data_IF_257538351423
#
_entry.id   IF_257538351423
#
_cell.length_a   1.000
_cell.length_b   1.000
_cell.length_c   1.000
_cell.angle_alpha   90.00
_cell.angle_beta   90.00
_cell.angle_gamma   90.00
#
_symmetry.space_group_name_H-M   'P 1'
#
loop_
_entity.id
_entity.type
_entity.pdbx_description
1 polymer ?
#
# COMPACT_ATOMS: atom_id res chain seq x y z
N UNK A 1 4.97 61.34 -7.10
CA UNK A 1 5.19 59.45 -6.46
C UNK A 1 4.96 58.49 -7.27
N UNK A 2 6.14 57.76 -7.99
CA UNK A 2 6.47 56.53 -8.76
C UNK A 2 5.64 55.30 -8.47
N UNK A 3 5.01 54.97 -9.51
CA UNK A 3 4.30 53.48 -9.77
C UNK A 3 4.62 52.92 -10.89
N UNK A 4 6.15 52.25 -10.62
CA UNK A 4 6.62 51.39 -11.78
C UNK A 4 5.43 50.03 -11.74
N UNK A 5 4.94 50.00 -13.11
CA UNK A 5 4.42 48.91 -13.49
C UNK A 5 5.54 47.76 -14.23
N UNK A 6 5.47 46.61 -13.62
CA UNK A 6 6.23 45.71 -14.19
C UNK A 6 5.27 44.89 -14.80
N UNK A 7 5.05 45.04 -16.40
CA UNK A 7 4.21 44.14 -16.68
C UNK A 7 5.32 42.95 -17.60
N UNK A 8 5.60 41.74 -16.81
CA UNK A 8 6.15 40.38 -17.15
C UNK A 8 4.76 40.06 -18.20
N UNK A 9 5.32 40.09 -19.42
CA UNK A 9 4.53 38.63 -20.48
C UNK A 9 5.07 37.64 -20.36
N UNK A 10 4.74 36.59 -19.67
CA UNK A 10 4.52 35.06 -19.48
C UNK A 10 3.60 35.00 -20.74
N UNK A 11 4.88 34.02 -21.67
CA UNK A 11 4.33 33.94 -22.79
C UNK A 11 4.63 32.04 -23.26
N UNK A 12 3.42 31.73 -23.04
CA UNK A 12 3.34 30.06 -23.27
C UNK A 12 4.02 29.44 -24.11
N UNK A 13 5.59 29.10 -23.75
CA UNK A 13 6.00 28.67 -24.38
C UNK A 13 5.62 27.11 -25.26
N UNK A 14 5.68 26.81 -26.46
CA UNK A 14 4.92 25.53 -26.95
C UNK A 14 5.93 24.54 -25.68
N UNK A 15 5.88 23.45 -25.50
CA UNK A 15 6.57 22.63 -24.72
C UNK A 15 6.79 21.44 -26.14
N UNK A 16 7.94 21.61 -26.26
CA UNK A 16 8.16 20.75 -27.04
C UNK A 16 8.72 19.67 -26.99
N UNK A 17 7.88 18.16 -27.30
CA UNK A 17 8.01 16.87 -26.85
C UNK A 17 10.07 17.03 -26.03
N UNK A 18 10.38 17.31 -24.85
CA UNK A 18 11.40 16.66 -24.39
C UNK A 18 12.06 15.20 -24.55
N UNK A 19 12.05 14.38 -25.51
CA UNK A 19 12.66 13.51 -25.76
C UNK A 19 14.01 13.45 -25.06
N UNK A 20 14.00 13.55 -23.78
CA UNK A 20 15.27 13.10 -22.91
C UNK A 20 14.99 11.80 -23.07
N UNK A 21 15.90 11.29 -24.64
CA UNK A 21 16.93 10.32 -24.68
C UNK A 21 18.12 10.19 -23.47
N UNK A 22 17.89 9.52 -22.37
CA UNK A 22 18.86 9.45 -21.56
C UNK A 22 19.59 8.90 -22.70
N UNK A 23 20.77 9.11 -22.89
CA UNK A 23 22.00 8.82 -23.90
C UNK A 23 23.17 8.23 -22.91
N UNK A 24 22.46 7.23 -21.63
CA UNK A 24 23.55 6.54 -21.52
C UNK A 24 24.49 6.04 -22.33
N UNK A 25 25.76 6.67 -22.51
CA UNK A 25 26.67 6.39 -23.25
C UNK A 25 27.06 5.33 -23.81
N UNK A 26 26.51 4.55 -24.40
CA UNK A 26 27.14 3.22 -25.00
C UNK A 26 28.67 3.05 -24.80
N UNK A 27 28.38 1.97 -23.84
CA UNK A 27 30.23 1.74 -24.00
C UNK A 27 30.53 1.17 -25.39
N UNK A 28 31.88 1.60 -25.85
CA UNK A 28 32.24 1.36 -27.14
C UNK A 28 32.23 -0.47 -27.83
N UNK A 29 31.44 -0.87 -27.58
CA UNK A 29 31.84 -2.23 -27.70
C UNK A 29 29.53 -2.73 -27.65
N UNK A 30 28.76 -1.97 -27.94
CA UNK A 30 27.75 -2.83 -29.18
C UNK A 30 26.43 -3.64 -28.79
N UNK A 31 26.83 -3.65 -27.29
CA UNK A 31 25.44 -4.72 -26.95
C UNK A 31 24.59 -3.62 -25.98
N UNK A 32 23.44 -3.51 -26.65
CA UNK A 32 22.48 -2.28 -25.80
C UNK A 32 22.55 -3.70 -24.69
N UNK A 33 22.41 -2.55 -23.59
CA UNK A 33 22.46 -2.97 -22.08
C UNK A 33 20.49 -2.97 -21.96
N UNK A 34 19.89 -4.35 -22.17
CA UNK A 34 18.48 -4.34 -21.06
C UNK A 34 18.49 -3.68 -19.51
N UNK A 35 17.31 -3.54 -19.85
CA UNK A 35 16.46 -3.54 -18.29
C UNK A 35 16.98 -4.17 -17.28
N UNK A 36 16.63 -5.36 -17.18
CA UNK A 36 17.56 -6.82 -16.57
C UNK A 36 18.86 -6.07 -16.05
N UNK A 37 19.80 -6.32 -16.62
CA UNK A 37 21.09 -6.26 -16.65
C UNK A 37 21.47 -4.94 -15.91
N UNK A 38 20.46 -3.65 -15.95
CA UNK A 38 20.92 -2.14 -15.40
C UNK A 38 20.16 -2.60 -14.03
N UNK A 39 19.03 -3.26 -13.89
CA UNK A 39 18.84 -3.92 -12.35
C UNK A 39 19.61 -4.49 -11.45
N UNK A 40 20.36 -5.39 -12.48
CA UNK A 40 21.74 -6.33 -11.33
C UNK A 40 22.63 -5.43 -11.39
N UNK A 41 22.65 -4.28 -12.14
CA UNK A 41 23.58 -3.42 -11.30
C UNK A 41 23.26 -2.03 -10.66
N UNK A 42 21.74 -2.17 -10.77
CA UNK A 42 21.40 -1.22 -9.61
C UNK A 42 21.50 -1.64 -8.62
N UNK A 43 21.25 -3.35 -8.22
CA UNK A 43 21.27 -3.92 -6.71
C UNK A 43 22.78 -3.94 -6.06
N UNK A 44 23.53 -4.12 -7.18
CA UNK A 44 25.52 -3.75 -6.99
C UNK A 44 25.38 -2.25 -5.62
N UNK A 45 24.67 -1.33 -7.10
CA UNK A 45 24.81 -0.19 -6.49
C UNK A 45 24.30 0.35 -4.99
N UNK A 46 23.11 -0.27 -4.86
CA UNK A 46 22.40 0.03 -3.91
C UNK A 46 22.28 -1.21 -2.24
N UNK A 47 23.17 -1.87 -2.90
CA UNK A 47 23.88 -2.68 -1.58
C UNK A 47 24.33 -2.14 -0.65
N UNK A 48 23.63 -1.86 0.90
CA UNK A 48 24.04 -1.14 2.06
C UNK A 48 25.46 -1.44 2.58
N UNK A 49 26.51 -2.43 1.54
CA UNK A 49 27.82 -2.59 1.85
C UNK A 49 28.63 -1.86 1.20
N UNK A 50 27.87 -1.91 -0.27
CA UNK A 50 28.42 -0.71 -1.39
C UNK A 50 27.88 0.77 -1.52
N UNK A 51 27.08 0.92 -0.77
CA UNK A 51 26.76 2.59 -0.39
C UNK A 51 27.78 2.96 0.23
N UNK A 52 27.81 4.62 0.27
CA UNK A 52 28.80 5.48 0.95
C UNK A 52 28.37 5.49 2.50
N UNK A 53 29.95 4.79 3.22
CA UNK A 53 29.19 4.93 4.60
C UNK A 53 29.24 6.01 5.71
N UNK A 54 29.16 7.00 4.96
CA UNK A 54 28.34 8.25 4.98
C UNK A 54 26.66 8.38 5.34
N UNK A 55 26.41 7.63 4.38
CA UNK A 55 24.94 7.87 4.71
C UNK A 55 24.61 7.21 5.94
N UNK A 56 23.67 7.54 6.64
CA UNK A 56 22.95 7.00 8.06
C UNK A 56 22.67 4.99 7.99
N UNK A 57 23.16 4.40 8.26
CA UNK A 57 22.24 2.99 8.02
C UNK A 57 20.84 2.71 8.68
N UNK A 58 20.01 2.77 8.26
CA UNK A 58 18.35 2.52 8.41
C UNK A 58 18.19 0.97 8.65
N UNK A 59 17.37 0.55 9.09
CA UNK A 59 17.15 -0.86 9.40
C UNK A 59 15.21 -1.33 9.31
N UNK A 60 14.75 -2.12 8.97
CA UNK A 60 13.76 -2.23 9.04
C UNK A 60 12.62 -1.08 8.76
N UNK A 61 11.70 -1.18 10.04
CA UNK A 61 10.43 -0.16 10.38
C UNK A 61 10.90 1.62 10.37
N UNK A 62 11.82 1.56 11.05
CA UNK A 62 12.72 2.41 11.26
C UNK A 62 12.84 3.50 10.01
N UNK A 63 13.56 2.90 8.72
CA UNK A 63 13.62 3.55 7.68
C UNK A 63 12.74 4.11 6.44
N UNK A 64 13.44 5.32 6.19
CA UNK A 64 12.45 6.42 5.30
C UNK A 64 11.67 5.32 4.18
N UNK A 65 12.95 4.18 3.61
CA UNK A 65 12.40 2.82 2.61
C UNK A 65 11.50 2.29 3.34
N UNK A 66 11.10 2.26 4.45
CA UNK A 66 10.29 0.89 5.00
C UNK A 66 9.12 0.28 4.08
N UNK A 67 8.47 1.23 3.33
CA UNK A 67 7.77 0.91 2.47
C UNK A 67 7.79 -0.22 1.20
N UNK A 68 9.19 -0.38 1.21
CA UNK A 68 9.39 -1.78 0.40
C UNK A 68 9.62 -2.52 0.91
N UNK A 69 9.88 -3.09 2.01
CA UNK A 69 9.60 -4.17 3.00
C UNK A 69 8.22 -4.98 2.65
N UNK A 70 7.43 -4.80 2.88
CA UNK A 70 6.27 -5.45 2.68
C UNK A 70 5.66 -4.16 1.09
N UNK A 71 5.93 -3.80 -0.05
CA UNK A 71 5.28 -3.43 -0.89
C UNK A 71 4.14 -3.95 -1.26
N UNK A 72 2.87 -3.71 -1.70
CA UNK A 72 1.41 -3.83 -2.18
C UNK A 72 1.47 -2.64 -2.65
N UNK A 73 0.10 -2.58 -3.74
CA UNK A 73 -0.10 -1.48 -3.93
C UNK A 73 -1.14 -1.18 -3.49
N UNK A 74 -0.99 0.29 -3.32
CA UNK A 74 -2.23 0.91 -2.40
C UNK A 74 -3.41 0.81 -3.01
N UNK A 75 -4.37 0.10 -2.78
CA UNK A 75 -5.82 -0.37 -3.17
C UNK A 75 -6.66 0.73 -3.66
N UNK A 76 -6.58 1.77 -2.57
CA UNK A 76 -7.12 3.43 -3.12
C UNK A 76 -6.59 4.15 -4.67
N UNK A 77 -4.87 4.33 -4.37
CA UNK A 77 -4.89 4.69 -5.60
C UNK A 77 -4.73 3.85 -6.75
N UNK A 78 -5.11 2.45 -6.71
CA UNK A 78 -5.52 1.72 -7.38
C UNK A 78 -6.93 1.56 -8.28
N UNK A 79 -7.75 2.20 -7.38
CA UNK A 79 -8.67 2.51 -8.03
C UNK A 79 -8.79 3.90 -8.84
N UNK A 80 -8.05 4.64 -7.43
CA UNK A 80 -8.22 6.15 -8.25
C UNK A 80 -7.32 6.12 -9.99
N UNK A 81 -6.33 5.12 -9.99
CA UNK A 81 -5.43 5.45 -11.29
C UNK A 81 -5.58 4.27 -12.12
N UNK A 82 -6.28 3.50 -11.60
CA UNK A 82 -7.13 2.00 -13.01
C UNK A 82 -6.29 1.46 -13.73
N UNK A 83 -4.84 1.67 -12.79
CA UNK A 83 -3.77 1.30 -13.56
C UNK A 83 -2.32 0.68 -12.71
N UNK A 84 -1.82 -0.28 -12.64
CA UNK A 84 -1.29 -1.28 -11.53
C UNK A 84 -0.01 -0.61 -11.93
N UNK A 85 0.54 -0.03 -12.92
CA UNK A 85 1.95 1.33 -12.75
C UNK A 85 1.36 2.87 -12.74
N UNK A 86 0.19 2.99 -12.84
CA UNK A 86 0.42 4.68 -12.38
C UNK A 86 -0.14 4.06 -11.28
N UNK A 87 -0.38 3.60 -10.05
CA UNK A 87 -0.52 3.24 -8.84
C UNK A 87 1.13 3.20 -8.55
N UNK A 88 2.44 1.98 -8.89
CA UNK A 88 3.47 2.46 -8.37
C UNK A 88 4.11 3.12 -8.82
N UNK A 89 3.73 4.00 -9.38
CA UNK A 89 4.09 5.67 -10.04
C UNK A 89 4.09 6.62 -8.80
N UNK A 90 2.70 7.00 -8.79
CA UNK A 90 2.16 7.20 -7.36
C UNK A 90 2.78 6.90 -6.02
N UNK A 91 3.07 5.88 -5.86
CA UNK A 91 3.72 5.13 -4.41
C UNK A 91 5.37 5.70 -4.18
N UNK A 92 5.82 5.19 -5.77
CA UNK A 92 6.98 5.91 -5.78
C UNK A 92 7.54 7.49 -5.27
N UNK A 93 6.64 8.10 -5.82
CA UNK A 93 6.65 9.83 -5.77
C UNK A 93 5.88 9.97 -4.52
N UNK A 94 5.52 9.07 -3.63
CA UNK A 94 5.34 9.35 -1.70
C UNK A 94 6.51 9.29 -1.30
N UNK A 95 7.17 7.95 -1.78
CA UNK A 95 8.72 7.70 -1.09
C UNK A 95 9.82 8.74 -1.27
N UNK A 96 10.06 8.96 -2.87
CA UNK A 96 11.16 10.03 -2.95
C UNK A 96 10.79 11.14 -3.23
N UNK A 97 9.58 11.17 -3.14
CA UNK A 97 9.23 12.92 -3.63
C UNK A 97 8.89 13.08 -5.09
N UNK A 98 7.76 14.10 -5.12
CA UNK A 98 7.33 13.91 -6.29
C UNK A 98 7.76 15.32 -7.14
N UNK A 99 8.93 15.80 -6.12
CA UNK A 99 9.72 17.11 -7.14
C UNK A 99 11.05 15.89 -8.26
N UNK A 100 10.79 14.58 -8.17
CA UNK A 100 11.63 13.70 -8.84
C UNK A 100 11.29 13.97 -10.25
N UNK A 101 9.66 14.26 -10.27
CA UNK A 101 9.34 13.85 -12.15
C UNK A 101 9.18 15.55 -12.36
N UNK A 102 9.02 16.82 -11.91
CA UNK A 102 8.50 17.57 -11.96
C UNK A 102 9.53 18.98 -12.29
N UNK A 103 10.36 18.07 -11.97
CA UNK A 103 12.09 19.34 -12.29
C UNK A 103 13.05 18.73 -13.33
N UNK A 104 13.78 19.26 -14.47
CA UNK A 104 14.19 18.91 -15.41
C UNK A 104 15.83 18.43 -14.95
N UNK A 105 16.06 18.78 -13.27
CA UNK A 105 17.02 18.40 -12.72
C UNK A 105 16.81 17.23 -11.33
N UNK A 106 15.78 16.38 -11.59
CA UNK A 106 14.98 15.65 -10.86
C UNK A 106 15.67 14.46 -10.14
N UNK A 107 16.97 14.90 -9.68
CA UNK A 107 18.02 14.24 -9.00
C UNK A 107 17.42 13.52 -7.54
N UNK A 108 16.86 12.14 -7.30
CA UNK A 108 16.80 11.60 -6.03
C UNK A 108 17.66 11.81 -5.21
N UNK A 109 17.46 12.05 -3.75
CA UNK A 109 18.52 12.20 -3.26
C UNK A 109 18.41 10.67 -2.34
N UNK A 110 19.60 10.63 -1.98
CA UNK A 110 19.44 9.02 -1.06
C UNK A 110 19.82 9.92 -0.01
N UNK A 111 18.71 9.68 1.44
CA UNK A 111 19.24 9.94 2.70
C UNK A 111 19.32 9.24 3.83
N UNK A 112 19.36 7.71 3.48
CA UNK A 112 19.70 7.10 3.85
C UNK A 112 20.36 5.21 3.52
N UNK A 113 21.25 4.73 3.46
CA UNK A 113 21.53 3.27 3.15
C UNK A 113 20.81 2.26 4.05
N UNK A 114 20.57 0.95 3.60
CA UNK A 114 19.86 -0.22 4.21
C UNK A 114 18.76 -0.86 3.42
N UNK A 115 18.29 -2.38 3.80
CA UNK A 115 18.05 -3.06 3.37
C UNK A 115 16.45 -3.10 2.74
N UNK A 116 15.67 -1.98 3.48
CA UNK A 116 14.32 -1.60 2.35
C UNK A 116 14.74 -0.57 1.65
N UNK A 117 15.89 0.43 1.06
CA UNK A 117 16.21 0.67 0.09
C UNK A 117 16.60 -0.45 -1.24
N UNK A 118 17.28 -1.32 -1.11
CA UNK A 118 17.69 -2.39 -1.99
C UNK A 118 16.52 -3.60 -2.44
N UNK A 119 15.15 -3.31 -1.98
CA UNK A 119 13.96 -4.09 -2.33
C UNK A 119 13.25 -3.24 -3.58
N UNK A 120 13.99 -1.84 -3.27
CA UNK A 120 13.16 -1.24 -4.88
C UNK A 120 13.36 -1.86 -5.82
N UNK A 121 14.43 -2.76 -5.63
CA UNK A 121 15.11 -3.02 -7.06
C UNK A 121 14.24 -4.38 -7.17
N UNK A 122 14.02 -5.01 -6.35
CA UNK A 122 13.08 -6.37 -6.61
C UNK A 122 11.46 -5.86 -7.27
N UNK A 123 10.99 -5.02 -6.76
CA UNK A 123 9.71 -3.76 -6.83
C UNK A 123 9.73 -3.53 -8.51
N UNK A 124 10.69 -3.39 -8.94
CA UNK A 124 11.06 -2.75 -10.21
C UNK A 124 11.02 -4.31 -10.94
N UNK A 125 11.95 -5.13 -10.23
CA UNK A 125 12.47 -6.74 -11.25
C UNK A 125 10.55 -6.95 -11.57
N UNK A 126 9.75 -7.03 -10.82
CA UNK A 126 8.48 -7.67 -10.57
C UNK A 126 7.44 -6.94 -11.60
N UNK A 127 7.50 -5.73 -11.19
CA UNK A 127 6.78 -4.98 -12.37
C UNK A 127 7.26 -4.70 -13.61
N UNK A 128 8.36 -5.13 -13.92
CA UNK A 128 8.77 -4.96 -15.12
C UNK A 128 8.94 -6.12 -15.66
N UNK A 129 8.99 -7.25 -15.49
CA UNK A 129 8.19 -8.81 -15.30
C UNK A 129 7.35 -8.71 -16.08
N UNK A 130 6.06 -7.73 -15.42
CA UNK A 130 4.69 -8.23 -16.22
C UNK A 130 4.44 -6.94 -17.00
N UNK A 131 5.09 -5.72 -17.18
CA UNK A 131 4.82 -4.68 -17.91
C UNK A 131 6.67 -4.04 -18.63
N UNK A 132 7.33 -5.13 -19.36
CA UNK A 132 8.33 -5.02 -19.71
C UNK A 132 9.02 -3.59 -20.97
N UNK A 133 7.68 -2.95 -21.58
CA UNK A 133 7.99 -2.12 -22.51
C UNK A 133 7.63 -0.60 -21.54
N UNK A 134 7.40 -0.51 -20.56
CA UNK A 134 6.73 0.16 -19.38
C UNK A 134 7.91 1.34 -19.27
N UNK A 135 7.68 3.14 -19.73
CA UNK A 135 8.69 3.98 -19.83
C UNK A 135 8.59 4.18 -18.69
N UNK A 136 7.97 4.23 -17.59
CA UNK A 136 7.81 5.22 -16.02
C UNK A 136 8.39 4.20 -15.43
N UNK A 137 8.50 2.97 -15.59
CA UNK A 137 9.11 1.68 -14.83
C UNK A 137 10.66 2.01 -14.79
N UNK A 138 10.93 2.15 -16.03
CA UNK A 138 12.38 1.85 -16.73
C UNK A 138 12.85 3.61 -16.08
N UNK A 139 12.19 4.65 -16.33
CA UNK A 139 12.26 5.79 -15.82
C UNK A 139 12.55 5.77 -13.78
N UNK A 140 11.94 5.00 -13.77
CA UNK A 140 12.29 5.08 -11.94
C UNK A 140 13.31 4.35 -11.72
N UNK A 141 13.64 3.20 -12.28
CA UNK A 141 15.02 2.53 -12.30
C UNK A 141 16.15 3.43 -12.72
N UNK A 142 16.21 4.01 -13.92
CA UNK A 142 17.58 4.54 -14.12
C UNK A 142 17.54 6.19 -13.75
N UNK A 143 16.48 6.49 -12.59
CA UNK A 143 16.55 7.99 -11.90
C UNK A 143 17.16 7.48 -10.53
N UNK A 144 17.10 6.09 -10.17
CA UNK A 144 17.17 5.48 -8.76
C UNK A 144 18.82 5.63 -9.01
N UNK A 145 19.13 5.03 -10.46
CA UNK A 145 20.34 4.19 -10.23
C UNK A 145 21.57 5.76 -10.45
N UNK A 146 20.77 6.89 -11.22
CA UNK A 146 21.47 7.80 -11.04
C UNK A 146 21.76 9.07 -9.64
N UNK A 147 20.46 8.22 -8.83
CA UNK A 147 20.52 9.00 -7.86
C UNK A 147 21.65 7.99 -6.76
N UNK A 148 22.20 6.46 -7.05
CA UNK A 148 22.96 5.53 -6.47
C UNK A 148 24.44 6.81 -6.39
N UNK A 149 24.99 6.73 -7.92
CA UNK A 149 25.77 7.36 -8.72
C UNK A 149 26.33 8.49 -7.79
N UNK A 150 25.22 9.60 -7.65
CA UNK A 150 25.72 11.00 -7.61
C UNK A 150 25.93 10.93 -5.81
N UNK A 151 25.59 9.70 -5.23
CA UNK A 151 25.95 9.66 -3.92
C UNK A 151 27.19 9.45 -3.11
N UNK A 152 27.79 8.28 -4.42
CA UNK A 152 29.38 7.89 -4.62
C UNK A 152 30.14 8.88 -4.83
N UNK A 153 29.73 9.70 -5.79
CA UNK A 153 29.99 10.92 -6.43
C UNK A 153 30.64 11.83 -5.20
N UNK A 154 29.68 12.17 -4.36
CA UNK A 154 29.30 13.12 -3.15
C UNK A 154 30.00 13.17 -2.27
N UNK A 155 30.34 11.76 -1.78
CA UNK A 155 31.32 11.19 -1.06
C UNK A 155 32.62 10.94 -1.17
N UNK A 156 32.72 11.14 -2.51
CA UNK A 156 34.39 10.66 -3.31
C UNK A 156 34.66 9.36 -2.77
N UNK A 157 33.44 8.45 -2.85
CA UNK A 157 33.69 6.65 -2.87
C UNK A 157 33.67 6.61 -4.68
N UNK A 158 34.25 5.33 -4.55
CA UNK A 158 34.58 4.78 -5.72
C UNK A 158 33.24 4.10 -5.94
N UNK A 159 33.05 4.39 -7.17
CA UNK A 159 32.13 3.25 -7.61
C UNK A 159 32.23 2.20 -8.17
N UNK A 160 31.63 0.90 -7.48
CA UNK A 160 31.80 -0.71 -7.51
C UNK A 160 31.69 -1.38 -8.84
N UNK A 161 32.62 -2.12 -9.26
CA UNK A 161 32.67 -2.08 -11.12
C UNK A 161 31.99 -3.16 -10.88
N UNK A 162 30.96 -3.69 -12.05
CA UNK A 162 30.03 -4.51 -12.30
C UNK A 162 30.89 -6.13 -12.65
N UNK A 163 32.15 -6.12 -12.50
CA UNK A 163 32.92 -6.98 -12.64
C UNK A 163 32.83 -7.53 -11.18
N UNK A 164 32.80 -6.84 -10.18
CA UNK A 164 32.25 -7.86 -9.15
C UNK A 164 31.49 -8.46 -8.04
N UNK A 165 30.23 -7.86 -9.40
CA UNK A 165 29.31 -9.08 -9.21
C UNK A 165 29.49 -10.70 -9.00
N UNK A 166 29.01 -11.34 -8.02
CA UNK A 166 28.99 -12.94 -7.90
C UNK A 166 28.46 -13.55 -8.96
N UNK A 167 28.81 -13.86 -9.89
CA UNK A 167 28.12 -15.02 -11.01
C UNK A 167 27.31 -16.05 -9.98
N UNK A 168 27.08 -16.19 -8.54
CA UNK A 168 26.38 -16.89 -8.11
C UNK A 168 24.77 -16.34 -8.22
N UNK A 169 24.68 -14.54 -8.35
CA UNK A 169 22.95 -14.04 -8.25
C UNK A 169 22.45 -14.44 -9.74
N UNK A 170 23.35 -14.81 -10.84
CA UNK A 170 22.73 -14.95 -12.05
C UNK A 170 22.36 -16.48 -12.29
N UNK A 171 22.73 -17.13 -11.42
CA UNK A 171 21.90 -18.43 -12.02
C UNK A 171 20.53 -19.07 -10.94
N UNK A 172 19.94 -18.71 -10.94
CA UNK A 172 18.33 -18.65 -10.23
C UNK A 172 17.12 -18.64 -11.03
N UNK A 173 17.54 -18.14 -12.44
CA UNK A 173 16.37 -18.27 -13.47
C UNK A 173 16.23 -19.68 -13.81
N UNK A 174 15.04 -20.09 -13.88
CA UNK A 174 14.78 -21.69 -14.42
C UNK A 174 14.76 -22.89 -13.38
N UNK A 175 14.08 -22.72 -12.17
CA UNK A 175 13.31 -24.01 -11.25
C UNK A 175 12.28 -23.68 -11.52
N UNK A 176 11.78 -24.01 -12.60
CA UNK A 176 10.41 -24.59 -13.09
C UNK A 176 9.69 -25.31 -12.24
N UNK A 177 8.75 -24.80 -11.35
CA UNK A 177 7.91 -25.79 -10.46
C UNK A 177 7.13 -26.34 -11.00
N UNK A 178 7.48 -27.70 -11.10
CA UNK A 178 6.46 -28.39 -12.25
C UNK A 178 4.94 -27.82 -11.64
N UNK A 179 4.20 -27.66 -12.80
CA UNK A 179 2.46 -27.44 -13.16
C UNK A 179 2.64 -28.50 -12.13
N UNK A 180 1.16 -28.80 -11.37
CA UNK A 180 0.36 -29.15 -10.64
C UNK A 180 -0.46 -29.83 -12.01
N UNK A 181 -0.99 -31.38 -11.92
CA UNK A 181 -1.21 -31.85 -13.27
C UNK A 181 -2.93 -30.69 -13.16
N UNK A 182 -3.46 -30.14 -14.14
CA UNK A 182 -4.59 -29.92 -14.61
C UNK A 182 -5.47 -30.69 -14.62
N UNK A 183 -6.49 -29.92 -13.62
CA UNK A 183 -7.75 -30.88 -13.43
C UNK A 183 -8.83 -30.66 -14.28
N UNK A 184 -9.28 -31.55 -15.20
CA UNK A 184 -10.08 -31.50 -16.79
C UNK A 184 -11.49 -29.69 -16.30
N UNK A 185 -11.26 -29.04 -16.97
CA UNK A 185 -12.53 -28.09 -16.96
C UNK A 185 -13.75 -28.76 -17.32
N UNK A 186 -14.74 -28.52 -16.48
CA UNK A 186 -16.26 -29.28 -16.72
C UNK A 186 -16.52 -28.38 -17.82
N UNK A 187 -17.96 -29.26 -18.72
CA UNK A 187 -18.51 -29.13 -19.61
C UNK A 187 -19.28 -28.12 -19.59
N UNK A 188 -19.69 -26.96 -20.93
CA UNK A 188 -20.68 -25.89 -20.71
C UNK A 188 -22.21 -26.81 -20.51
N UNK A 189 -23.09 -26.68 -19.68
CA UNK A 189 -24.44 -26.49 -19.85
C UNK A 189 -25.35 -25.48 -20.17
N UNK A 190 -26.50 -25.99 -21.42
CA UNK A 190 -27.26 -25.44 -22.06
C UNK A 190 -27.98 -24.25 -21.47
N UNK A 191 -28.01 -23.30 -22.21
CA UNK A 191 -28.63 -22.22 -21.90
C UNK A 191 -30.48 -22.58 -22.27
N UNK A 192 -31.22 -22.37 -21.26
CA UNK A 192 -32.51 -22.48 -20.92
C UNK A 192 -32.82 -21.05 -20.89
N UNK A 193 -33.82 -20.81 -21.97
CA UNK A 193 -34.28 -18.84 -21.80
C UNK A 193 -35.67 -19.54 -21.51
N UNK A 194 -36.63 -18.80 -20.92
CA UNK A 194 -38.08 -18.66 -20.81
C UNK A 194 -38.38 -18.09 -19.14
N UNK A 195 -39.37 -17.61 -18.60
CA UNK A 195 -39.93 -16.25 -18.77
C UNK A 195 -40.24 -15.55 -17.41
N UNK A 196 -41.23 -14.59 -17.92
CA UNK A 196 -41.68 -13.80 -17.00
C UNK A 196 -42.17 -14.26 -15.72
N UNK A 197 -42.35 -14.15 -14.69
CA UNK A 197 -43.20 -13.74 -14.15
C UNK A 197 -42.93 -13.14 -12.78
N UNK A 198 -43.70 -11.70 -11.45
CA UNK A 198 -43.99 -10.84 -10.74
C UNK A 198 -43.88 -11.74 -9.08
N UNK A 199 -42.73 -11.42 -8.44
CA UNK A 199 -43.70 -11.02 -7.45
C UNK A 199 -42.45 -10.31 -6.12
N UNK A 200 -43.42 -9.13 -5.20
CA UNK A 200 -42.43 -8.20 -4.22
C UNK A 200 -42.80 -8.91 -3.31
N UNK A 201 -41.21 -9.64 -2.50
CA UNK A 201 -41.08 -10.18 -1.30
C UNK A 201 -39.61 -9.30 -0.87
N UNK A 202 -40.06 -8.24 0.30
CA UNK A 202 -38.46 -7.86 0.87
C UNK A 202 -38.02 -9.16 1.10
N UNK A 203 -36.39 -8.91 1.24
CA UNK A 203 -35.77 -10.46 1.40
C UNK A 203 -34.46 -9.78 2.39
N UNK A 204 -34.87 -9.43 3.55
CA UNK A 204 -33.80 -9.29 4.67
C UNK A 204 -32.83 -10.08 4.39
N UNK A 205 -31.32 -9.39 4.57
CA UNK A 205 -30.48 -10.06 5.48
C UNK A 205 -29.73 -11.39 4.50
N UNK A 206 -29.28 -11.06 3.39
CA UNK A 206 -28.08 -11.66 2.88
C UNK A 206 -26.78 -10.56 3.38
N UNK A 207 -26.05 -10.68 4.37
CA UNK A 207 -24.69 -9.88 4.98
C UNK A 207 -23.68 -9.78 3.65
N UNK A 208 -23.63 -9.11 3.00
CA UNK A 208 -22.57 -8.92 2.08
C UNK A 208 -21.25 -9.09 2.80
N UNK A 209 -20.28 -10.23 2.82
CA UNK A 209 -19.34 -10.57 3.25
C UNK A 209 -18.00 -9.55 2.72
N UNK A 210 -17.51 -8.72 3.54
CA UNK A 210 -15.99 -8.55 3.51
C UNK A 210 -15.70 -7.14 3.65
N UNK A 211 -16.66 -6.14 3.49
CA UNK A 211 -16.35 -4.31 3.54
C UNK A 211 -17.32 -3.97 4.57
N UNK A 212 -16.60 -2.97 5.58
CA UNK A 212 -17.38 -2.56 6.69
C UNK A 212 -18.30 -1.47 5.51
N UNK A 213 -19.55 -1.14 6.04
CA UNK A 213 -20.41 -0.09 4.85
C UNK A 213 -19.71 0.90 5.01
N UNK A 214 -19.34 1.51 3.27
CA UNK A 214 -18.94 2.68 3.76
C UNK A 214 -19.54 3.89 3.83
N UNK A 215 -21.08 3.40 4.28
CA UNK A 215 -22.01 3.80 4.86
C UNK A 215 -21.52 4.63 6.54
N UNK A 216 -21.00 3.68 7.31
CA UNK A 216 -19.95 4.04 8.45
C UNK A 216 -18.69 5.08 8.87
N UNK A 217 -18.25 5.12 7.50
CA UNK A 217 -17.71 6.35 7.18
C UNK A 217 -18.18 7.74 7.25
N UNK A 218 -19.43 7.57 6.41
CA UNK A 218 -20.24 8.98 6.09
C UNK A 218 -20.54 9.50 7.44
N UNK A 219 -20.57 8.25 8.35
CA UNK A 219 -21.66 8.82 9.62
C UNK A 219 -20.74 9.35 10.41
N UNK A 220 -19.39 9.04 10.25
CA UNK A 220 -17.94 9.51 11.34
C UNK A 220 -17.59 10.98 11.05
N UNK A 221 -17.75 11.46 9.94
CA UNK A 221 -17.03 12.53 9.31
C UNK A 221 -17.90 13.32 8.50
N UNK A 222 -17.79 14.86 8.34
CA UNK A 222 -18.25 16.27 7.87
C UNK A 222 -17.26 16.20 6.41
N UNK A 223 -17.62 16.07 4.98
CA UNK A 223 -16.74 15.94 3.88
C UNK A 223 -17.18 17.61 3.55
N UNK A 224 -15.56 18.42 3.19
CA UNK A 224 -15.59 19.90 3.18
C UNK A 224 -14.88 20.01 1.55
N UNK A 225 -15.24 20.82 0.70
CA UNK A 225 -14.82 21.44 0.13
C UNK A 225 -14.41 22.73 -0.29
N UNK A 226 -13.19 23.47 -0.15
CA UNK A 226 -12.66 24.82 -0.91
C UNK A 226 -12.00 24.69 -2.02
N UNK A 227 -11.98 26.26 -2.51
CA UNK A 227 -11.47 26.49 -3.61
C UNK A 227 -9.93 27.36 -3.61
N UNK A 228 -8.88 26.85 -3.11
CA UNK A 228 -7.90 27.45 -2.54
C UNK A 228 -7.04 28.36 -3.38
N UNK A 229 -7.32 28.33 -4.91
CA UNK A 229 -6.82 29.32 -5.82
C UNK A 229 -8.14 29.24 -6.71
N UNK A 230 -9.00 30.75 -6.91
CA UNK A 230 -9.93 31.01 -7.88
C UNK A 230 -9.34 30.66 -9.15
N UNK A 231 -7.55 31.55 -9.50
CA UNK A 231 -7.78 31.46 -10.82
C UNK A 231 -7.30 30.14 -11.67
N UNK A 232 -6.72 29.25 -10.80
CA UNK A 232 -6.45 28.02 -11.02
C UNK A 232 -7.63 26.96 -10.75
N UNK A 233 -8.64 27.45 -10.78
CA UNK A 233 -9.39 26.46 -9.90
C UNK A 233 -9.31 25.57 -9.22
N UNK A 234 -8.27 25.17 -8.76
CA UNK A 234 -8.01 23.90 -7.94
C UNK A 234 -8.60 23.55 -6.71
N UNK A 235 -9.48 22.41 -6.01
CA UNK A 235 -10.27 22.53 -5.21
C UNK A 235 -9.07 21.63 -4.14
N UNK A 236 -9.31 21.79 -2.82
CA UNK A 236 -9.12 21.22 -1.99
C UNK A 236 -10.04 20.56 -1.34
N UNK A 237 -10.08 19.18 -1.62
CA UNK A 237 -10.97 18.37 0.05
C UNK A 237 -10.24 18.45 1.49
N UNK A 238 -11.22 18.00 2.53
CA UNK A 238 -10.51 18.14 3.59
C UNK A 238 -11.79 17.41 4.32
N UNK A 239 -11.75 17.01 5.10
CA UNK A 239 -12.73 16.16 6.14
C UNK A 239 -12.54 16.51 8.11
N UNK A 240 -13.40 16.61 8.34
CA UNK A 240 -14.00 16.71 9.96
C UNK A 240 -14.11 15.44 10.35
N UNK A 241 -14.25 15.59 11.92
CA UNK A 241 -14.84 14.62 13.11
C UNK A 241 -16.19 15.14 13.04
N UNK A 242 -17.42 14.13 12.79
CA UNK A 242 -19.15 14.75 13.16
C UNK A 242 -19.16 15.55 14.14
N UNK A 243 -18.57 14.70 15.17
CA UNK A 243 -18.62 15.21 17.05
C UNK A 243 -17.82 16.69 16.86
N UNK A 244 -18.99 18.04 17.18
CA UNK A 244 -19.33 18.91 17.71
C UNK A 244 -17.83 19.88 18.69
N UNK A 245 -17.92 19.24 19.60
CA UNK A 245 -16.41 19.20 20.40
C UNK A 245 -15.02 18.82 20.00
N UNK A 246 -14.84 18.01 18.72
CA UNK A 246 -13.72 17.58 18.25
C UNK A 246 -13.55 18.37 16.84
N UNK A 247 -12.08 18.94 17.22
CA UNK A 247 -11.47 19.96 16.27
C UNK A 247 -10.43 19.31 15.17
N UNK A 248 -10.75 17.90 15.09
CA UNK A 248 -9.70 16.98 14.03
C UNK A 248 -10.03 17.30 12.49
N UNK A 249 -9.87 17.64 11.92
CA UNK A 249 -9.34 18.27 10.53
C UNK A 249 -8.17 17.24 9.69
N UNK A 250 -8.45 16.82 8.39
CA UNK A 250 -7.45 16.24 7.69
C UNK A 250 -7.70 16.72 6.33
N UNK A 251 -6.69 16.69 5.62
CA UNK A 251 -6.76 17.52 4.33
C UNK A 251 -6.84 15.80 3.13
N UNK A 252 -7.12 16.09 2.29
CA UNK A 252 -7.35 14.59 0.97
C UNK A 252 -9.28 14.40 1.18
N UNK A 253 -8.79 13.33 0.41
CA UNK A 253 -9.70 11.83 0.09
C UNK A 253 -9.93 11.92 1.44
N UNK A 254 -11.66 11.56 2.47
CA UNK A 254 -11.38 10.77 3.63
C UNK A 254 -10.94 9.11 3.38
N UNK A 255 -10.11 8.52 3.78
CA UNK A 255 -9.93 6.90 3.44
C UNK A 255 -10.13 6.24 5.16
N UNK A 256 -10.64 5.35 5.37
CA UNK A 256 -11.25 4.59 5.72
C UNK A 256 -9.98 4.24 7.28
N UNK A 257 -9.53 4.05 7.03
CA UNK A 257 -8.31 3.83 7.61
C UNK A 257 -7.70 4.63 8.53
N UNK A 258 -7.87 6.03 7.84
CA UNK A 258 -7.29 7.24 8.73
C UNK A 258 -8.84 7.89 9.28
N UNK A 259 -9.94 7.45 9.44
CA UNK A 259 -10.94 7.86 10.12
C UNK A 259 -11.29 6.99 11.09
N UNK A 260 -11.27 6.03 10.80
CA UNK A 260 -11.88 4.66 12.08
C UNK A 260 -10.31 5.19 13.15
N UNK A 261 -9.04 5.03 13.07
CA UNK A 261 -8.16 5.26 13.89
C UNK A 261 -8.20 6.26 14.74
N UNK A 262 -8.92 7.45 14.02
CA UNK A 262 -9.45 8.67 15.05
C UNK A 262 -10.42 8.76 15.60
N UNK A 263 -11.67 7.94 15.13
CA UNK A 263 -12.84 7.72 15.89
C UNK A 263 -12.53 6.83 17.19
N UNK A 264 -11.34 6.16 16.93
CA UNK A 264 -11.55 5.02 18.08
C UNK A 264 -10.44 5.75 19.13
N UNK A 265 -9.75 6.43 19.15
CA UNK A 265 -9.35 7.45 20.41
C UNK A 265 -10.11 8.81 20.46
N UNK A 266 -11.15 8.85 19.74
CA UNK A 266 -11.78 10.57 19.99
C UNK A 266 -12.42 10.55 21.17
N UNK A 267 -12.25 10.80 22.13
CA UNK A 267 -12.99 11.16 23.64
C UNK A 267 -14.68 11.78 22.82
N UNK A 268 -14.44 13.31 22.24
CA UNK A 268 -15.64 13.69 22.08
C UNK A 268 -16.62 13.07 20.98
N UNK A 269 -16.10 12.67 20.24
CA UNK A 269 -16.95 11.09 19.24
C UNK A 269 -18.03 10.32 20.23
N UNK A 270 -17.64 9.51 21.19
CA UNK A 270 -17.99 8.70 22.06
C UNK A 270 -18.69 9.36 23.46
N UNK A 271 -18.77 10.60 23.60
CA UNK A 271 -19.45 11.50 23.86
C UNK A 271 -20.72 12.03 23.40
N UNK A 272 -20.55 11.89 22.14
CA UNK A 272 -21.82 12.88 20.93
C UNK A 272 -22.33 11.42 20.23
N UNK A 273 -21.70 10.63 19.98
CA UNK A 273 -22.03 9.72 19.06
C UNK A 273 -21.64 8.38 19.61
N UNK A 274 -21.88 7.62 20.73
CA UNK A 274 -21.13 6.71 20.91
C UNK A 274 -21.79 5.44 19.79
N UNK A 275 -22.76 4.98 19.48
CA UNK A 275 -22.99 4.22 18.41
C UNK A 275 -22.53 3.98 17.40
N UNK A 276 -22.34 5.05 16.76
CA UNK A 276 -20.92 5.37 15.46
C UNK A 276 -19.86 5.07 16.35
N UNK A 277 -19.05 5.49 17.41
CA UNK A 277 -17.76 4.97 18.07
C UNK A 277 -18.00 3.60 17.85
N UNK A 278 -19.10 2.91 18.52
CA UNK A 278 -19.20 1.66 18.71
C UNK A 278 -19.14 0.41 17.07
N UNK A 279 -19.98 1.18 16.57
CA UNK A 279 -20.19 0.18 15.20
C UNK A 279 -18.31 0.35 14.94
N UNK A 280 -18.00 1.18 14.91
CA UNK A 280 -16.19 1.45 14.15
C UNK A 280 -15.58 0.41 15.22
N UNK A 281 -15.55 0.68 15.97
CA UNK A 281 -15.01 -0.46 16.90
C UNK A 281 -15.12 -2.04 16.52
N UNK A 282 -15.98 -2.10 16.43
CA UNK A 282 -17.11 -3.58 16.10
C UNK A 282 -16.34 -3.78 14.29
N UNK A 283 -16.82 -3.23 13.70
CA UNK A 283 -15.92 -3.56 12.53
C UNK A 283 -14.89 -3.40 12.13
N UNK A 284 -13.83 -2.74 13.19
CA UNK A 284 -12.63 -2.86 13.37
C UNK A 284 -11.94 -4.25 14.01
N UNK A 285 -12.81 -4.86 15.18
CA UNK A 285 -12.42 -5.84 15.43
C UNK A 285 -13.12 -7.22 14.63
N UNK A 286 -13.92 -7.06 13.73
CA UNK A 286 -14.50 -8.21 12.95
C UNK A 286 -13.70 -8.43 11.52
N UNK A 287 -13.03 -6.85 11.34
CA UNK A 287 -11.53 -7.15 9.83
C UNK A 287 -10.48 -7.30 10.53
N UNK A 288 -10.61 -7.70 12.41
CA UNK A 288 -9.15 -8.22 12.59
C UNK A 288 -8.56 -9.71 11.90
N UNK A 289 -7.47 -10.04 11.19
CA UNK A 289 -7.07 -11.27 10.80
C UNK A 289 -7.32 -12.50 11.78
N UNK A 290 -7.44 -12.21 13.09
CA UNK A 290 -7.99 -13.85 13.79
C UNK A 290 -9.74 -13.83 13.36
N UNK A 291 -10.38 -13.10 13.28
CA UNK A 291 -11.62 -12.46 12.58
C UNK A 291 -11.93 -13.45 11.66
N UNK A 292 -11.12 -12.83 10.38
CA UNK A 292 -11.16 -13.17 9.77
C UNK A 292 -10.91 -15.10 9.27
N UNK A 293 -9.61 -15.36 10.03
CA UNK A 293 -9.24 -16.88 10.07
C UNK A 293 -10.62 -17.65 10.79
N UNK A 294 -11.19 -17.22 11.86
CA UNK A 294 -11.94 -17.56 12.66
C UNK A 294 -13.43 -18.02 11.62
N UNK A 295 -13.47 -17.14 11.22
CA UNK A 295 -14.73 -16.77 9.77
C UNK A 295 -14.17 -17.80 9.05
N UNK A 296 -12.93 -18.13 7.89
CA UNK A 296 -12.70 -19.11 7.38
C UNK A 296 -12.55 -20.49 7.64
N UNK A 297 -12.29 -20.93 8.68
CA UNK A 297 -12.21 -22.41 9.81
C UNK A 297 -13.78 -22.60 10.35
N UNK A 298 -14.69 -21.87 10.56
CA UNK A 298 -16.30 -21.93 10.60
C UNK A 298 -16.63 -22.31 8.95
N UNK A 299 -16.44 -21.84 8.29
CA UNK A 299 -17.11 -22.10 6.65
C UNK A 299 -16.63 -23.49 5.99
N UNK A 300 -15.14 -23.88 6.60
CA UNK A 300 -14.88 -25.29 5.84
C UNK A 300 -15.18 -26.37 6.49
N UNK A 301 -15.90 -26.29 7.86
CA UNK A 301 -16.79 -27.17 8.86
C UNK A 301 -18.18 -27.09 8.11
N UNK A 302 -18.41 -26.16 8.04
CA UNK A 302 -20.43 -26.59 7.05
C UNK A 302 -20.22 -26.92 5.64
N UNK A 303 -19.05 -26.79 5.13
CA UNK A 303 -19.08 -27.73 3.63
C UNK A 303 -18.41 -29.00 3.57
N UNK A 304 -18.27 -29.95 5.07
CA UNK A 304 -17.84 -31.33 5.03
C UNK A 304 -19.06 -32.34 5.59
N UNK A 305 -20.02 -31.54 5.56
CA UNK A 305 -21.15 -32.56 6.17
C UNK A 305 -22.13 -32.54 5.40
N UNK A 306 -22.68 -31.94 3.97
CA UNK A 306 -23.38 -32.67 3.24
C UNK A 306 -23.61 -34.04 2.16
N UNK A 307 -22.59 -34.84 2.94
CA UNK A 307 -22.47 -36.60 2.50
C UNK A 307 -22.54 -37.21 2.87
N UNK A 308 -23.33 -37.67 3.41
CA UNK A 308 -23.28 -39.05 5.01
C UNK A 308 -24.72 -39.08 5.42
N UNK A 309 -25.38 -39.90 4.69
CA UNK A 309 -26.54 -40.80 4.90
C UNK A 309 -27.15 -40.67 6.45
N UNK A 310 -28.94 -40.60 6.13
CA UNK A 310 -29.81 -41.52 6.35
C UNK A 310 -29.62 -42.72 7.29
N UNK A 311 -30.46 -42.65 8.65
CA UNK A 311 -31.02 -43.20 9.58
C UNK A 311 -30.01 -43.85 10.71
N UNK A 312 -30.41 -43.43 11.82
CA UNK A 312 -30.40 -43.72 12.98
C UNK A 312 -30.96 -43.35 13.82
N UNK A 313 -32.17 -43.74 14.72
CA UNK A 313 -32.90 -43.68 16.05
C UNK A 313 -31.53 -44.04 17.39
N UNK A 314 -31.91 -43.38 18.25
CA UNK A 314 -30.58 -43.46 19.56
C UNK A 314 -30.74 -42.30 20.30
N UNK A 315 -31.54 -42.94 21.49
CA UNK A 315 -32.12 -42.06 22.69
C UNK A 315 -30.70 -41.87 23.37
N UNK A 316 -31.34 -40.59 24.53
CA UNK A 316 -30.64 -40.73 25.48
C UNK A 316 -29.27 -40.69 26.14
N UNK A 317 -28.79 -39.32 26.98
CA UNK A 317 -28.45 -39.52 28.05
C UNK A 317 -27.36 -38.63 28.97
N UNK A 318 -28.41 -37.40 29.83
CA UNK A 318 -27.34 -36.54 30.33
C UNK A 318 -26.08 -37.55 31.47
N UNK A 319 -24.99 -37.00 31.95
CA UNK A 319 -24.88 -35.72 33.25
C UNK A 319 -23.99 -34.56 32.95
N UNK A 320 -24.31 -33.43 33.72
CA UNK A 320 -24.46 -33.24 34.97
C UNK A 320 -22.36 -33.12 35.10
N UNK A 321 -22.31 -31.36 35.78
CA UNK A 321 -21.48 -31.09 36.78
C UNK A 321 -19.85 -30.53 36.17
N UNK A 322 -20.16 -29.29 36.15
CA UNK A 322 -18.53 -28.59 37.69
C UNK A 322 -17.66 -28.57 36.77
N UNK A 323 -16.79 -27.18 36.54
CA UNK A 323 -15.82 -26.69 37.26
C UNK A 323 -15.88 -24.88 36.93
N UNK A 324 -15.70 -24.37 38.17
CA UNK A 324 -15.59 -23.06 38.36
C UNK A 324 -14.08 -22.27 38.36
N UNK A 325 -13.17 -21.38 37.80
CA UNK A 325 -12.15 -20.99 37.85
C UNK A 325 -12.02 -19.60 38.05
N UNK A 326 -11.76 -19.50 39.06
CA UNK A 326 -11.31 -17.97 39.44
C UNK A 326 -9.97 -17.58 39.23
N UNK A 327 -10.11 -15.87 38.45
CA UNK A 327 -8.54 -15.48 38.46
C UNK A 327 -8.10 -15.06 39.39
N UNK A 328 -6.21 -15.38 39.47
CA UNK A 328 -5.58 -14.61 40.76
C UNK A 328 -5.25 -13.06 40.75
N UNK A 329 -5.64 -13.18 41.90
CA UNK A 329 -5.55 -11.95 42.82
C UNK A 329 -3.77 -10.70 42.35
N UNK A 330 -3.99 -9.70 41.73
CA UNK A 330 -2.85 -8.54 41.53
C UNK A 330 -2.81 -8.29 42.88
N UNK A 331 -1.29 -8.37 43.25
CA UNK A 331 -1.07 -7.42 44.26
C UNK A 331 -0.95 -5.92 44.32
N UNK A 332 -1.11 -5.30 45.37
CA UNK A 332 -0.90 -3.51 45.09
C UNK A 332 0.52 -2.94 45.18
N UNK A 333 1.03 -2.26 44.22
CA UNK A 333 1.82 -1.37 44.33
C UNK A 333 2.34 -0.80 45.06
N UNK A 334 3.90 -0.49 45.80
CA UNK A 334 4.24 0.24 46.62
C UNK A 334 4.03 2.04 45.84
N UNK A 335 3.67 3.03 46.90
CA UNK A 335 3.93 4.08 47.10
C UNK A 335 5.83 4.14 47.00
N UNK A 336 5.63 5.49 46.03
CA UNK A 336 6.70 6.29 45.93
C UNK A 336 6.82 7.43 47.18
N UNK A 337 7.41 8.10 48.22
CA UNK A 337 7.48 8.78 49.04
C UNK A 337 8.21 10.41 48.38
N UNK A 338 7.30 11.38 48.55
CA UNK A 338 7.88 12.72 49.02
C UNK A 338 8.95 12.74 49.43
N UNK A 339 10.11 13.33 49.24
CA UNK A 339 11.16 13.74 50.49
C UNK A 339 11.64 15.39 49.63
N UNK A 340 11.07 16.41 50.00
CA UNK A 340 11.66 17.98 50.51
C UNK A 340 12.95 17.84 49.56
#
# INVERSE_FOLDING_TARGET
MHRILVEGLYSPGKQAPLNILMTLEAPAGGAKQTFASFLSRLRVLLDPLNLPPQLPLCCGVDSKYSAFLNFSLDQDLLEMTESEIGTVNEQFKGIFGWQTRSTSNSIIWLEERGEPLLLVVDVLAHYHGKHPTDAVLMKWGYNIGTAAEHAYKQHGVLLPSTSDVPAALTACESQKRACAPSNPVPEPLPVVTESDHSDVGSSDALASKGHPPKELMNHTIEKHRYIEDKRRGKSVFYWTCISPDCNHKANGHPVEVCIFRHAVGCVALGKTHPDVKHAIIDAQSQNALGAQLAATSAADRDTASADGSRAGNGRSSSPTSTASAQPPHKKPKPTKGTLT
#
